data_IF_612891088155
#
_entry.id   IF_612891088155
#
_cell.length_a   1.000
_cell.length_b   1.000
_cell.length_c   1.000
_cell.angle_alpha   90.00
_cell.angle_beta   90.00
_cell.angle_gamma   90.00
#
_symmetry.space_group_name_H-M   'P 1'
#
loop_
_entity.id
_entity.type
_entity.pdbx_description
1 polymer ?
#
# COMPACT_ATOMS: atom_id res chain seq x y z
N UNK A 1 6.96 -8.82 5.02
CA UNK A 1 6.50 -7.68 5.86
C UNK A 1 7.40 -7.15 6.71
N UNK A 2 8.75 -7.57 7.57
CA UNK A 2 9.09 -6.90 8.06
C UNK A 2 10.41 -5.61 7.01
N UNK A 3 10.85 -6.16 6.19
CA UNK A 3 11.28 -5.32 5.36
C UNK A 3 11.16 -3.48 5.38
N UNK A 4 9.58 -3.64 5.03
CA UNK A 4 8.90 -2.32 5.28
C UNK A 4 8.71 -1.75 6.29
N UNK A 5 7.83 -3.33 7.23
CA UNK A 5 7.94 -2.39 8.83
C UNK A 5 9.27 -1.82 9.57
N UNK A 6 10.36 -2.24 8.74
CA UNK A 6 11.78 -1.88 9.25
C UNK A 6 11.94 -0.33 8.53
N UNK A 7 11.82 -0.17 7.38
CA UNK A 7 11.89 1.06 6.87
C UNK A 7 11.12 2.64 7.45
N UNK A 8 9.78 1.57 8.05
CA UNK A 8 9.32 2.93 8.79
C UNK A 8 10.10 3.01 10.64
N UNK A 9 10.58 2.26 10.77
CA UNK A 9 10.88 2.16 12.29
C UNK A 9 12.47 2.80 12.31
N UNK A 10 12.79 2.64 11.21
CA UNK A 10 14.63 3.18 10.72
C UNK A 10 14.50 3.73 10.68
N UNK A 11 13.83 4.05 9.04
CA UNK A 11 13.64 5.59 8.50
C UNK A 11 13.15 6.98 9.23
N UNK A 12 12.30 6.70 10.27
CA UNK A 12 11.53 7.87 10.87
C UNK A 12 12.34 9.22 11.24
N UNK A 13 13.74 8.76 12.00
CA UNK A 13 14.35 9.83 12.13
C UNK A 13 15.14 10.73 11.31
N UNK A 14 15.64 10.26 10.06
CA UNK A 14 15.81 10.71 8.70
C UNK A 14 15.10 11.24 7.79
N UNK A 15 13.75 11.31 8.22
CA UNK A 15 12.91 12.05 7.51
C UNK A 15 12.37 13.41 7.46
N UNK A 16 12.61 14.26 6.95
CA UNK A 16 11.71 15.87 7.37
C UNK A 16 10.97 15.53 7.65
N UNK A 17 10.63 16.80 8.74
CA UNK A 17 8.64 17.50 9.52
C UNK A 17 7.81 17.36 8.02
N UNK A 18 6.51 16.58 8.44
CA UNK A 18 5.70 16.61 7.00
C UNK A 18 5.78 15.38 6.13
N UNK A 19 7.11 14.55 6.19
CA UNK A 19 7.58 13.90 5.36
C UNK A 19 6.36 12.94 5.47
N UNK A 20 6.47 11.82 4.64
CA UNK A 20 5.74 10.50 4.79
C UNK A 20 6.20 8.93 4.21
N UNK A 21 5.60 7.97 4.75
CA UNK A 21 5.72 6.74 4.01
C UNK A 21 4.84 5.98 3.57
N UNK A 22 5.10 5.69 2.27
CA UNK A 22 4.22 4.44 1.61
C UNK A 22 4.41 3.29 1.15
N UNK A 23 3.59 2.62 1.79
CA UNK A 23 4.19 0.99 1.99
C UNK A 23 3.18 0.23 0.92
N UNK A 24 3.39 -1.09 0.63
CA UNK A 24 2.63 -1.87 -0.48
C UNK A 24 2.08 -3.26 0.18
N UNK A 25 0.50 -3.00 0.11
CA UNK A 25 0.23 -4.56 0.49
C UNK A 25 -0.53 -5.04 -1.07
N UNK A 26 -1.66 -5.56 -1.00
CA UNK A 26 -2.79 -6.01 -1.93
C UNK A 26 -3.71 -6.43 -1.39
N UNK A 27 -4.58 -6.86 -2.32
CA UNK A 27 -6.46 -6.84 -2.43
C UNK A 27 -6.49 -8.19 -1.55
N UNK A 28 -5.48 -9.18 -1.70
CA UNK A 28 -5.73 -10.81 -1.09
C UNK A 28 -5.85 -10.39 0.13
N UNK A 29 -5.44 -9.29 1.07
CA UNK A 29 -5.82 -9.25 2.44
C UNK A 29 -7.17 -9.20 2.88
N UNK A 30 -8.28 -8.67 1.71
CA UNK A 30 -9.42 -8.34 1.97
C UNK A 30 -10.58 -9.64 0.93
N UNK A 31 -9.40 -10.18 0.07
CA UNK A 31 -10.31 -10.68 -1.02
C UNK A 31 -9.87 -11.73 -1.35
N UNK A 32 -9.47 -12.97 -0.27
CA UNK A 32 -8.49 -13.98 -0.43
C UNK A 32 -9.25 -14.83 -1.37
N UNK A 33 -7.57 -15.55 -1.80
CA UNK A 33 -8.13 -16.52 -3.49
C UNK A 33 -7.27 -17.82 -2.80
N UNK A 34 -7.72 -19.20 -2.90
CA UNK A 34 -7.19 -20.61 -2.92
C UNK A 34 -5.49 -20.28 -3.38
N UNK A 35 -5.04 -20.43 -2.20
CA UNK A 35 -3.46 -20.77 -1.85
C UNK A 35 -2.82 -19.10 -1.52
N UNK A 36 -3.24 -18.41 -0.97
CA UNK A 36 -3.23 -16.88 -1.04
C UNK A 36 -2.96 -16.77 0.39
N UNK A 37 -2.60 -17.51 1.44
CA UNK A 37 -3.08 -17.53 3.17
C UNK A 37 -1.55 -16.49 3.38
N UNK A 38 -0.37 -17.27 3.04
CA UNK A 38 0.60 -16.36 3.16
C UNK A 38 1.06 -14.96 2.84
N UNK A 39 0.33 -14.52 1.73
CA UNK A 39 0.53 -13.51 1.07
C UNK A 39 -0.47 -12.91 1.82
N UNK A 40 -1.89 -12.83 1.70
CA UNK A 40 -3.14 -12.24 3.02
C UNK A 40 -2.28 -12.16 4.26
N UNK A 41 -1.87 -13.12 4.07
CA UNK A 41 -0.93 -12.75 6.49
C UNK A 41 -0.44 -11.40 6.29
N UNK A 42 0.57 -11.52 5.03
CA UNK A 42 1.62 -10.07 5.27
C UNK A 42 0.58 -8.99 4.78
N UNK A 43 0.09 -9.07 3.57
CA UNK A 43 -0.50 -8.18 3.49
C UNK A 43 -1.70 -7.10 4.32
N UNK A 44 -2.50 -8.17 4.88
CA UNK A 44 -3.23 -8.08 5.98
C UNK A 44 -2.12 -7.35 7.80
N UNK A 45 -1.22 -8.03 7.98
CA UNK A 45 -0.16 -7.60 8.36
C UNK A 45 0.48 -5.81 8.48
N UNK A 46 0.74 -5.66 7.46
CA UNK A 46 1.22 -4.41 7.09
C UNK A 46 0.20 -3.01 6.99
N UNK A 47 -0.92 -3.31 6.54
CA UNK A 47 -2.10 -3.02 6.66
C UNK A 47 -2.55 -2.43 8.25
N UNK A 48 -2.43 -3.26 9.04
CA UNK A 48 -2.49 -3.53 10.83
C UNK A 48 -1.45 -2.46 11.19
N UNK A 49 0.06 -2.93 10.99
CA UNK A 49 0.78 -1.96 11.42
C UNK A 49 0.86 -0.41 10.73
N UNK A 50 0.30 -0.27 9.68
CA UNK A 50 -0.02 1.69 9.15
C UNK A 50 -0.90 2.11 9.86
N UNK A 51 -1.65 1.90 10.49
CA UNK A 51 -3.01 2.04 11.17
C UNK A 51 -2.06 2.57 12.45
N UNK A 52 -1.43 1.34 13.17
CA UNK A 52 -0.99 1.31 14.41
C UNK A 52 0.66 2.84 14.20
N UNK A 53 0.86 2.56 13.63
CA UNK A 53 2.49 3.15 12.85
C UNK A 53 1.70 5.09 12.81
N UNK A 54 0.88 5.27 12.75
CA UNK A 54 0.22 6.51 12.02
C UNK A 54 -0.23 7.52 12.85
N UNK A 55 -0.41 6.51 14.56
CA UNK A 55 -0.66 7.15 15.90
C UNK A 55 0.15 7.35 16.56
N UNK A 56 1.75 6.70 16.55
CA UNK A 56 2.89 7.04 16.97
C UNK A 56 4.03 7.18 16.26
N UNK A 57 3.99 7.83 14.61
CA UNK A 57 4.82 8.90 14.27
C UNK A 57 4.67 9.92 14.92
N UNK A 58 6.13 10.59 15.43
CA UNK A 58 6.20 11.89 15.43
C UNK A 58 6.61 13.34 14.15
N UNK A 59 6.12 14.31 14.56
CA UNK A 59 6.59 15.56 13.85
C UNK A 59 5.38 15.54 12.25
N UNK A 60 4.25 15.32 12.56
CA UNK A 60 3.47 15.29 11.13
C UNK A 60 3.55 14.51 10.90
N UNK A 61 4.86 13.41 10.57
CA UNK A 61 5.04 12.34 9.74
C UNK A 61 3.54 11.06 9.40
N UNK A 62 3.67 10.83 8.26
CA UNK A 62 2.47 10.47 7.59
C UNK A 62 2.90 9.26 7.34
N UNK A 63 1.94 7.87 7.66
CA UNK A 63 2.14 6.84 6.88
C UNK A 63 0.94 6.04 6.34
N UNK A 64 0.72 5.90 4.92
CA UNK A 64 -0.18 4.85 4.34
C UNK A 64 0.21 3.57 3.62
N UNK A 65 -0.73 3.00 3.29
CA UNK A 65 -0.20 1.66 2.73
C UNK A 65 -1.11 1.89 1.17
N UNK A 66 -0.77 1.58 0.14
CA UNK A 66 -1.12 1.15 -1.28
C UNK A 66 -2.09 -0.33 -1.16
N UNK A 67 -2.78 -0.43 -1.42
CA UNK A 67 -3.39 -1.82 -1.47
C UNK A 67 -3.80 -2.47 -3.04
N UNK A 68 -3.22 -2.77 -4.16
CA UNK A 68 -3.63 -2.57 -5.09
C UNK A 68 -4.02 -3.89 -5.83
N UNK A 69 -5.13 -4.48 -6.41
CA UNK A 69 -5.43 -5.51 -7.75
C UNK A 69 -4.54 -6.25 -7.80
N UNK A 70 -4.48 -7.04 -9.08
CA UNK A 70 -3.78 -7.13 -9.67
C UNK A 70 -3.07 -6.25 -10.82
N UNK A 71 -2.36 -5.58 -11.11
CA UNK A 71 -2.10 -5.18 -12.07
C UNK A 71 -1.86 -5.42 -13.85
N UNK A 72 -2.53 -4.95 -14.63
CA UNK A 72 -2.81 -4.97 -16.08
C UNK A 72 -2.20 -5.55 -16.91
N UNK A 73 -0.26 -4.47 -16.55
CA UNK A 73 0.48 -5.01 -17.38
C UNK A 73 1.02 -6.13 -17.30
N UNK A 74 1.17 -6.70 -15.75
CA UNK A 74 1.83 -7.71 -15.35
C UNK A 74 0.92 -9.30 -15.33
N UNK A 75 -0.22 -8.56 -15.56
CA UNK A 75 -1.07 -10.19 -16.15
C UNK A 75 -0.40 -10.05 -17.55
N UNK A 76 -0.92 -9.25 -18.54
CA UNK A 76 -0.73 -9.32 -20.07
C UNK A 76 0.87 -9.58 -19.36
N UNK A 77 2.33 -9.52 -19.59
CA UNK A 77 3.52 -9.92 -19.28
C UNK A 77 3.32 -11.89 -18.77
N UNK A 78 2.06 -12.21 -18.18
CA UNK A 78 2.23 -13.65 -17.62
C UNK A 78 1.17 -14.15 -18.65
N UNK A 79 1.27 -13.65 -19.83
CA UNK A 79 -0.40 -14.68 -20.45
C UNK A 79 -1.74 -14.63 -19.84
N UNK A 80 -1.84 -13.91 -18.51
CA UNK A 80 -3.08 -14.22 -17.80
C UNK A 80 -4.29 -13.26 -18.64
N UNK A 81 -5.25 -13.18 -17.99
CA UNK A 81 -6.62 -12.06 -18.90
C UNK A 81 -6.41 -10.88 -18.38
N UNK A 82 -6.27 -9.97 -19.16
CA UNK A 82 -5.73 -8.66 -18.36
C UNK A 82 -7.19 -7.88 -18.02
N UNK A 83 -8.09 -8.04 -18.60
CA UNK A 83 -9.27 -7.76 -17.78
C UNK A 83 -10.05 -7.38 -16.40
N UNK A 84 -9.30 -8.27 -15.74
CA UNK A 84 -9.54 -8.18 -14.34
C UNK A 84 -8.72 -7.58 -14.04
N UNK A 85 -7.59 -6.72 -14.22
CA UNK A 85 -6.26 -5.81 -13.83
C UNK A 85 -7.00 -4.90 -13.81
N UNK A 86 -6.02 -3.50 -12.78
CA UNK A 86 -6.26 -2.20 -12.96
C UNK A 86 -4.90 -1.88 -13.71
N UNK A 87 -4.77 -0.71 -14.15
CA UNK A 87 -3.58 -0.23 -15.06
C UNK A 87 -3.05 0.07 -14.25
N UNK A 88 -1.57 -0.01 -14.50
CA UNK A 88 -0.59 1.08 -13.56
C UNK A 88 -0.17 2.24 -13.42
N UNK A 89 -1.26 3.20 -14.57
CA UNK A 89 -1.14 4.25 -14.16
C UNK A 89 -2.31 4.38 -12.63
N UNK A 90 -3.03 4.15 -13.35
CA UNK A 90 -4.15 4.02 -12.28
C UNK A 90 -3.96 3.85 -10.92
N UNK A 91 -3.37 2.23 -10.38
CA UNK A 91 -2.39 2.15 -9.53
C UNK A 91 -1.28 2.85 -8.81
N UNK A 92 -0.63 4.06 -9.73
CA UNK A 92 -0.16 5.26 -9.42
C UNK A 92 -0.65 6.54 -8.30
N UNK A 93 -2.10 6.72 -8.89
CA UNK A 93 -2.96 7.75 -8.53
C UNK A 93 -2.86 7.51 -6.79
N UNK A 94 -2.98 6.15 -6.19
CA UNK A 94 -3.10 5.74 -5.06
C UNK A 94 -1.53 6.58 -4.21
N UNK A 95 -0.58 6.38 -4.92
CA UNK A 95 0.87 6.20 -4.51
C UNK A 95 0.90 7.87 -4.43
N UNK A 96 0.27 8.56 -5.23
CA UNK A 96 0.19 10.43 -5.64
C UNK A 96 -0.19 11.05 -4.19
N UNK A 97 -1.80 10.34 -4.61
CA UNK A 97 -2.42 10.75 -2.98
C UNK A 97 -1.89 10.33 -1.66
N UNK A 98 -0.95 9.56 -1.39
CA UNK A 98 -0.50 9.15 -0.29
C UNK A 98 0.11 10.26 -0.30
N UNK A 99 1.53 10.12 -0.78
CA UNK A 99 2.42 11.16 -0.86
C UNK A 99 2.09 12.96 -1.10
N UNK A 100 1.36 13.18 -2.19
CA UNK A 100 1.28 14.42 -2.24
C UNK A 100 -0.52 15.03 -0.92
N UNK A 101 -1.18 14.21 -0.61
CA UNK A 101 -1.83 14.52 0.20
C UNK A 101 -1.98 14.45 1.81
N UNK A 102 -2.64 14.89 2.74
CA UNK A 102 -2.60 14.96 4.35
C UNK A 102 -3.10 13.75 4.86
N UNK A 103 -3.00 12.52 4.21
CA UNK A 103 -4.02 11.29 5.00
C UNK A 103 -2.87 10.98 5.51
N UNK A 104 -3.51 9.85 6.75
CA UNK A 104 -2.16 8.92 7.20
C UNK A 104 -3.09 8.20 7.76
N UNK A 105 -2.42 6.75 8.38
CA UNK A 105 -3.04 5.29 8.72
C UNK A 105 -4.06 4.71 7.57
N UNK A 106 -4.05 5.59 6.22
CA UNK A 106 -4.63 4.81 5.55
C UNK A 106 -4.66 3.48 4.64
N UNK A 107 -5.52 2.21 4.14
CA UNK A 107 -4.99 1.74 3.36
C UNK A 107 -5.74 1.87 2.05
N UNK A 108 -5.35 2.41 0.93
CA UNK A 108 -5.73 3.13 -0.26
C UNK A 108 -5.93 2.04 -1.32
N UNK A 109 -6.98 1.36 -1.57
CA UNK A 109 -7.43 0.61 -2.84
C UNK A 109 -7.57 1.66 -3.83
N UNK A 110 -6.84 1.52 -4.70
CA UNK A 110 -6.65 2.07 -6.38
C UNK A 110 -7.86 2.27 -7.13
N UNK A 111 -8.78 1.22 -6.84
CA UNK A 111 -9.82 0.79 -7.72
C UNK A 111 -10.92 2.00 -7.00
N UNK A 112 -10.99 2.28 -5.48
CA UNK A 112 -11.51 3.52 -5.51
C UNK A 112 -11.29 4.89 -5.57
N UNK A 113 -10.12 5.01 -6.13
CA UNK A 113 -9.57 6.51 -6.32
C UNK A 113 -10.33 6.92 -7.99
N UNK A 114 -11.12 8.20 -7.60
CA UNK A 114 -11.95 8.90 -9.26
C UNK A 114 -10.48 8.85 -9.97
N UNK A 115 -10.66 8.57 -11.40
CA UNK A 115 -10.30 8.57 -12.87
C UNK A 115 -9.40 10.04 -12.88
#
# INVERSE_FOLDING_TARGET
LMGQANLVRIGRPFVTNHGSFTLTSGVLSQEPMKGSASISMVNAGLEGFVRAAAIDLPRSLRVNVVSPPWVTETLIARGMDPSIGLPADRVAQAYLASVEGTITGQVIDPRKIAA
#
